data_IF_795641258235
#
_entry.id   IF_795641258235
#
_cell.length_a   1.000
_cell.length_b   1.000
_cell.length_c   1.000
_cell.angle_alpha   90.00
_cell.angle_beta   90.00
_cell.angle_gamma   90.00
#
_symmetry.space_group_name_H-M   'P 1'
#
loop_
_entity.id
_entity.type
_entity.pdbx_description
1 polymer ?
#
# COMPACT_ATOMS: atom_id res chain seq x y z
N UNK A 1 41.11 15.18 8.07
CA UNK A 1 40.62 14.01 8.78
C UNK A 1 39.50 13.82 8.51
N UNK A 2 39.20 12.66 8.34
CA UNK A 2 37.80 12.83 7.86
C UNK A 2 36.55 12.36 9.31
N UNK A 3 35.44 12.13 9.36
CA UNK A 3 34.90 11.12 10.19
C UNK A 3 33.64 10.55 9.50
N UNK A 4 33.60 9.73 9.35
CA UNK A 4 32.72 9.06 8.42
C UNK A 4 30.68 9.17 9.74
N UNK A 5 30.13 9.67 9.08
CA UNK A 5 28.54 9.41 9.87
C UNK A 5 28.38 7.69 9.14
N UNK A 6 28.68 6.48 9.68
CA UNK A 6 27.79 5.41 9.30
C UNK A 6 26.82 5.53 10.11
N UNK A 7 25.71 4.86 9.07
CA UNK A 7 24.38 4.45 9.25
C UNK A 7 24.48 3.81 10.51
N UNK A 8 23.40 3.84 10.99
CA UNK A 8 22.71 3.40 12.04
C UNK A 8 21.89 1.93 11.97
N UNK A 9 23.06 1.03 12.29
CA UNK A 9 22.84 -0.23 12.20
C UNK A 9 21.51 -0.56 12.63
N UNK A 10 21.01 -1.26 11.93
CA UNK A 10 19.68 -2.47 12.21
C UNK A 10 20.16 -3.20 13.74
N UNK A 11 19.78 -2.78 15.10
CA UNK A 11 19.99 -4.05 15.89
C UNK A 11 19.18 -4.97 15.08
N UNK A 12 19.23 -5.98 15.22
CA UNK A 12 19.14 -7.52 14.70
C UNK A 12 19.15 -7.88 16.02
N UNK A 13 17.95 -7.91 17.33
CA UNK A 13 17.75 -8.57 18.19
C UNK A 13 16.55 -9.69 17.83
N UNK A 14 16.42 -10.93 18.06
CA UNK A 14 16.11 -11.94 18.03
C UNK A 14 15.28 -12.06 16.75
N UNK A 15 15.86 -12.09 15.48
CA UNK A 15 14.92 -13.25 14.61
C UNK A 15 13.41 -12.82 14.18
N UNK A 16 13.34 -11.70 14.28
CA UNK A 16 11.91 -10.73 13.69
C UNK A 16 11.81 -9.79 13.02
N UNK A 17 12.29 -10.09 12.09
CA UNK A 17 12.23 -8.64 11.16
C UNK A 17 10.61 -7.80 10.82
N UNK A 18 10.85 -6.74 12.10
CA UNK A 18 9.87 -6.10 11.94
C UNK A 18 9.27 -5.15 10.76
N UNK A 19 8.70 -4.94 10.03
CA UNK A 19 8.24 -4.21 8.86
C UNK A 19 7.92 -2.85 9.15
N UNK A 20 8.22 -1.99 8.80
CA UNK A 20 7.33 -0.50 8.52
C UNK A 20 6.66 -0.83 7.29
N UNK A 21 5.69 -1.00 7.72
CA UNK A 21 4.21 -0.98 6.87
C UNK A 21 3.29 0.91 6.53
N UNK A 22 3.36 1.30 5.03
CA UNK A 22 3.02 2.18 4.72
C UNK A 22 1.93 2.02 4.17
N UNK A 23 0.62 2.47 4.65
CA UNK A 23 -1.32 2.17 4.09
C UNK A 23 -1.29 3.52 3.52
N UNK A 24 -1.54 3.06 2.56
CA UNK A 24 -2.65 4.30 1.79
C UNK A 24 -3.78 3.84 1.04
N UNK A 25 -4.59 4.87 1.76
CA UNK A 25 -6.18 5.00 1.25
C UNK A 25 -6.68 5.70 -0.23
N UNK A 26 -5.97 6.75 -0.14
CA UNK A 26 -5.92 7.46 -1.69
C UNK A 26 -6.77 8.93 -0.90
N UNK A 27 -6.84 10.25 -1.89
CA UNK A 27 -7.00 11.45 -1.25
C UNK A 27 -8.96 11.52 -1.85
N UNK A 28 -9.41 10.77 -2.23
CA UNK A 28 -10.60 10.90 -2.81
C UNK A 28 -11.26 11.12 -1.65
N UNK A 29 -12.63 11.41 -2.15
CA UNK A 29 -14.22 11.83 -0.60
C UNK A 29 -14.29 10.43 -0.28
N UNK A 30 -14.41 9.01 -0.87
CA UNK A 30 -14.71 7.82 -0.29
C UNK A 30 -14.19 7.60 0.39
N UNK A 31 -14.73 6.72 1.34
CA UNK A 31 -13.99 5.68 2.31
C UNK A 31 -13.52 4.63 1.84
N UNK A 32 -12.76 4.14 2.63
CA UNK A 32 -12.09 2.62 2.62
C UNK A 32 -11.53 1.78 4.00
N UNK A 33 -12.25 1.86 4.82
CA UNK A 33 -12.55 1.51 6.33
C UNK A 33 -12.14 -0.12 6.28
N UNK A 34 -12.70 -0.73 5.14
CA UNK A 34 -12.50 -2.65 5.54
C UNK A 34 -10.94 -2.85 5.38
N UNK A 35 -10.29 -1.93 5.10
CA UNK A 35 -9.44 -2.63 4.80
C UNK A 35 -8.41 -2.42 6.28
N UNK A 36 -8.66 -1.30 7.00
CA UNK A 36 -8.28 -0.53 8.02
C UNK A 36 -8.95 -1.83 8.79
N UNK A 37 -9.94 -2.31 9.13
CA UNK A 37 -10.68 -2.92 9.71
C UNK A 37 -9.77 -4.44 10.04
N UNK A 38 -9.58 -4.90 8.85
CA UNK A 38 -8.88 -5.95 8.02
C UNK A 38 -7.40 -5.76 8.87
N UNK A 39 -6.57 -4.97 8.84
CA UNK A 39 -5.83 -4.99 9.32
C UNK A 39 -5.93 -4.95 11.13
N UNK A 40 -6.54 -4.26 11.36
CA UNK A 40 -6.87 -4.12 13.30
C UNK A 40 -7.28 -5.20 13.78
N UNK A 41 -8.15 -6.13 12.76
CA UNK A 41 -8.56 -7.74 13.11
C UNK A 41 -7.66 -8.42 13.23
N UNK A 42 -6.49 -8.85 12.71
CA UNK A 42 -5.58 -9.12 12.35
C UNK A 42 -4.60 -9.10 13.20
N UNK A 43 -4.08 -7.70 14.00
CA UNK A 43 -3.18 -7.49 14.54
C UNK A 43 -4.06 -7.75 16.01
N UNK A 44 -5.14 -7.57 16.50
CA UNK A 44 -6.09 -8.08 17.62
C UNK A 44 -6.25 -8.84 17.83
N UNK A 45 -6.09 -10.27 16.91
CA UNK A 45 -5.53 -11.74 17.29
C UNK A 45 -4.65 -12.58 16.86
N UNK A 46 -3.55 -11.50 16.92
CA UNK A 46 -2.01 -11.35 17.07
C UNK A 46 -1.37 -12.55 16.01
N UNK A 47 -1.77 -11.86 15.14
CA UNK A 47 -1.49 -12.71 13.59
C UNK A 47 -0.38 -11.20 12.61
N UNK A 48 -0.45 -10.16 13.65
CA UNK A 48 0.61 -9.27 12.95
C UNK A 48 1.06 -8.35 14.01
N UNK A 49 1.85 -8.34 14.02
CA UNK A 49 2.95 -8.00 15.75
C UNK A 49 2.23 -6.77 15.92
N UNK A 50 1.98 -6.39 17.01
CA UNK A 50 1.77 -5.32 17.85
C UNK A 50 2.75 -4.40 17.40
N UNK A 51 4.07 -4.50 17.40
CA UNK A 51 5.43 -3.69 17.31
C UNK A 51 5.93 -3.70 15.74
N UNK A 52 5.28 -3.79 15.29
CA UNK A 52 5.09 -3.28 13.57
C UNK A 52 4.60 -1.50 13.43
N UNK A 53 5.59 -0.94 13.00
CA UNK A 53 5.21 0.42 12.47
C UNK A 53 4.27 0.33 11.33
N UNK A 54 3.30 0.84 11.94
CA UNK A 54 2.20 0.93 10.56
C UNK A 54 1.59 2.49 10.67
N UNK A 55 1.64 3.42 9.53
CA UNK A 55 1.09 4.33 9.17
C UNK A 55 0.61 4.61 8.23
N UNK A 56 -1.11 5.09 8.55
CA UNK A 56 -1.70 5.30 7.36
C UNK A 56 -1.86 6.59 6.99
N UNK A 57 -1.90 6.64 5.68
CA UNK A 57 -2.22 7.88 5.26
C UNK A 57 -3.82 7.48 4.95
N UNK A 58 -4.87 8.48 5.89
CA UNK A 58 -6.48 7.97 5.44
C UNK A 58 -7.02 9.10 4.25
N UNK A 59 -7.27 9.70 3.96
CA UNK A 59 -7.87 10.16 3.28
C UNK A 59 -8.83 10.73 4.22
N UNK A 60 -10.45 10.87 3.31
CA UNK A 60 -11.51 11.16 3.72
C UNK A 60 -11.73 10.00 4.47
N UNK A 61 -11.46 9.06 5.46
CA UNK A 61 -11.71 7.69 6.54
C UNK A 61 -11.13 8.07 7.37
N UNK A 62 -12.22 8.80 8.36
CA UNK A 62 -12.10 8.44 9.84
C UNK A 62 -12.00 6.85 10.44
N UNK A 63 -10.77 7.13 11.43
CA UNK A 63 -10.47 5.79 12.03
C UNK A 63 -9.49 5.84 13.29
N UNK A 64 -9.79 5.05 14.24
CA UNK A 64 -8.56 5.34 15.21
C UNK A 64 -8.48 3.68 15.52
N UNK A 65 -7.29 3.61 16.19
CA UNK A 65 -6.69 2.51 16.26
C UNK A 65 -5.17 2.59 17.26
N UNK A 66 -4.84 2.27 18.14
CA UNK A 66 -3.45 1.93 19.40
C UNK A 66 -2.94 1.65 18.67
N UNK A 67 -2.92 0.78 17.31
CA UNK A 67 -1.51 -0.06 16.99
C UNK A 67 -1.18 0.74 15.84
N UNK A 68 -2.06 1.48 14.76
CA UNK A 68 -1.23 2.15 13.70
C UNK A 68 -1.38 3.69 13.95
N UNK A 69 -0.70 4.46 13.14
CA UNK A 69 -0.61 5.77 13.72
C UNK A 69 -1.89 6.18 12.51
N UNK A 70 -2.99 6.90 12.35
CA UNK A 70 -3.54 7.53 11.23
C UNK A 70 -3.05 8.69 11.40
N UNK A 71 -3.38 9.11 9.92
CA UNK A 71 -2.91 10.55 9.33
C UNK A 71 -3.76 10.92 7.65
N UNK A 72 -4.83 11.59 8.25
CA UNK A 72 -5.83 11.97 7.77
C UNK A 72 -5.43 12.28 6.04
N UNK A 73 -4.50 13.56 6.02
CA UNK A 73 -3.54 13.85 5.02
C UNK A 73 -2.17 14.40 5.38
N UNK A 74 -1.47 14.12 4.27
CA UNK A 74 -0.05 14.60 4.90
C UNK A 74 0.81 15.43 3.42
N UNK A 75 1.72 16.33 3.90
CA UNK A 75 2.18 16.82 2.65
C UNK A 75 2.85 15.88 1.87
N UNK A 76 2.97 16.38 0.77
CA UNK A 76 4.00 16.23 -0.28
C UNK A 76 4.91 14.72 -0.12
N UNK A 77 5.86 15.95 0.94
CA UNK A 77 7.08 15.65 1.19
C UNK A 77 7.00 14.74 2.29
N UNK A 78 6.45 14.42 3.00
CA UNK A 78 5.81 13.59 4.41
C UNK A 78 5.31 12.00 3.35
N UNK A 79 5.42 12.66 2.67
CA UNK A 79 3.90 11.64 1.92
C UNK A 79 5.51 10.26 1.42
N UNK A 80 6.42 11.61 0.20
CA UNK A 80 7.79 10.51 -0.03
C UNK A 80 8.69 10.16 0.77
N UNK A 81 8.91 10.70 2.24
CA UNK A 81 9.30 10.22 3.02
C UNK A 81 8.78 8.96 3.85
N UNK A 82 7.29 8.55 4.07
CA UNK A 82 7.11 7.71 4.37
C UNK A 82 7.01 6.49 2.79
N UNK A 83 6.54 6.94 2.03
CA UNK A 83 7.32 5.70 0.95
C UNK A 83 8.62 5.13 1.01
N UNK A 84 9.48 6.11 0.88
CA UNK A 84 10.77 5.90 1.08
C UNK A 84 11.53 5.53 2.50
N UNK A 85 10.79 5.27 3.43
CA UNK A 85 10.98 4.09 4.42
C UNK A 85 10.23 2.64 4.65
N UNK A 86 9.14 2.95 4.17
CA UNK A 86 8.49 1.62 4.34
C UNK A 86 9.22 0.59 3.22
N UNK A 87 8.96 -0.78 4.46
CA UNK A 87 9.51 -2.46 3.55
C UNK A 87 8.18 -2.70 2.90
N UNK A 88 6.96 -2.41 3.19
CA UNK A 88 5.50 -2.50 2.30
C UNK A 88 4.37 -2.19 2.35
N UNK A 89 4.44 -1.61 1.13
CA UNK A 89 3.09 -0.61 0.71
C UNK A 89 1.67 -1.24 0.82
N UNK A 90 0.75 -1.20 1.91
CA UNK A 90 -0.60 -1.75 1.67
C UNK A 90 -1.71 -0.71 0.78
N UNK A 91 -2.08 -0.71 -0.20
CA UNK A 91 -3.25 0.08 -0.55
C UNK A 91 -4.42 0.06 -1.58
N UNK A 92 -5.17 0.96 -1.98
CA UNK A 92 -6.25 0.97 -3.12
C UNK A 92 -5.21 0.06 -3.85
N UNK A 93 -6.37 0.26 -5.09
CA UNK A 93 -5.81 0.09 -6.42
C UNK A 93 -5.66 0.87 -7.52
N UNK A 94 -5.05 2.09 -6.61
CA UNK A 94 -4.97 3.29 -7.10
C UNK A 94 -3.62 3.80 -8.07
N UNK A 95 -3.75 3.60 -9.83
CA UNK A 95 -2.45 3.98 -10.30
C UNK A 95 -1.47 4.78 -10.31
N UNK A 96 -1.57 6.21 -9.51
CA UNK A 96 -0.64 7.08 -9.17
C UNK A 96 0.25 6.29 -8.03
N UNK A 97 -1.07 5.75 -7.43
CA UNK A 97 -0.31 5.11 -5.94
C UNK A 97 0.87 3.80 -6.28
N UNK A 98 0.42 3.05 -7.17
CA UNK A 98 1.20 2.33 -7.53
C UNK A 98 2.44 2.47 -8.11
N UNK A 99 2.43 3.30 -9.24
CA UNK A 99 3.46 3.78 -9.96
C UNK A 99 4.67 4.19 -9.41
N UNK A 100 4.18 5.00 -8.08
CA UNK A 100 4.68 5.77 -6.85
C UNK A 100 5.97 4.82 -6.60
N UNK A 101 5.49 3.99 -6.05
CA UNK A 101 5.99 3.01 -5.40
C UNK A 101 6.80 1.96 -6.23
N UNK A 102 6.11 1.80 -7.33
CA UNK A 102 6.88 0.42 -7.98
C UNK A 102 8.31 1.12 -8.61
N UNK A 103 8.10 2.83 -9.13
CA UNK A 103 9.27 3.77 -9.30
C UNK A 103 10.50 3.22 -7.78
N UNK A 104 9.81 3.34 -7.23
CA UNK A 104 10.70 3.41 -5.33
C UNK A 104 11.22 1.84 -5.64
N UNK A 105 10.67 0.90 -6.36
CA UNK A 105 11.16 -0.46 -6.15
C UNK A 105 10.22 -1.17 -4.71
N UNK A 106 9.20 -0.43 -4.27
CA UNK A 106 8.70 -0.86 -2.90
C UNK A 106 7.77 -2.39 -3.64
N UNK A 107 7.55 -3.19 -2.56
CA UNK A 107 6.55 -4.43 -2.70
C UNK A 107 5.46 -3.77 -2.03
N UNK A 108 4.32 -4.13 -3.05
CA UNK A 108 3.11 -3.66 -2.62
C UNK A 108 1.91 -4.29 -2.89
N UNK A 109 0.70 -4.83 -1.98
CA UNK A 109 -0.06 -5.62 -1.64
C UNK A 109 -1.53 -4.03 -2.02
N UNK A 110 -2.27 -4.56 -2.70
CA UNK A 110 -3.06 -3.74 -3.50
C UNK A 110 -4.49 -4.23 -3.50
N UNK A 111 -5.86 -3.62 -2.70
CA UNK A 111 -6.71 -4.12 -2.64
C UNK A 111 -7.65 -2.96 -3.64
N UNK A 112 -8.48 -3.51 -4.52
CA UNK A 112 -9.77 -3.03 -4.90
C UNK A 112 -10.90 -2.41 -4.10
N UNK A 113 -11.08 -0.49 -4.52
CA UNK A 113 -12.62 0.25 -3.46
C UNK A 113 -13.08 -0.41 -4.28
N UNK A 114 -14.66 -1.30 -3.70
CA UNK A 114 -15.96 -1.67 -4.69
C UNK A 114 -16.80 -0.80 -4.87
N UNK A 115 -18.22 -0.67 -5.68
CA UNK A 115 -19.12 0.28 -5.57
C UNK A 115 -19.80 -0.28 -4.83
N UNK A 116 -20.17 -1.76 -4.69
CA UNK A 116 -20.81 -2.62 -3.51
C UNK A 116 -20.79 -2.13 -2.15
N UNK A 117 -19.79 -1.36 -1.89
CA UNK A 117 -19.43 -1.26 -0.32
C UNK A 117 -19.49 0.52 -0.13
N UNK A 118 -20.00 0.98 -1.83
CA UNK A 118 -19.64 2.16 -1.52
C UNK A 118 -18.51 3.11 -1.31
N UNK A 119 -17.42 2.22 -1.91
CA UNK A 119 -15.85 2.43 -1.71
C UNK A 119 -15.44 3.63 -2.98
N UNK A 120 -16.64 3.04 -4.04
CA UNK A 120 -16.05 4.26 -5.39
C UNK A 120 -17.46 4.06 -6.25
N UNK A 121 -17.36 4.59 -7.22
CA UNK A 121 -17.97 4.97 -8.24
C UNK A 121 -18.47 4.12 -9.30
N UNK A 122 -17.68 3.18 -9.35
CA UNK A 122 -17.04 1.63 -10.34
C UNK A 122 -16.12 0.65 -9.58
N UNK A 123 -16.39 -0.18 -10.52
CA UNK A 123 -15.36 -1.38 -10.29
C UNK A 123 -13.82 -1.72 -10.56
N UNK A 124 -13.91 -0.74 -11.76
CA UNK A 124 -12.52 -0.29 -12.50
C UNK A 124 -11.40 -0.69 -11.82
N UNK A 125 -11.43 -0.58 -10.52
CA UNK A 125 -9.91 -0.79 -9.62
C UNK A 125 -9.91 -2.11 -9.87
N UNK A 126 -10.84 -3.04 -9.93
CA UNK A 126 -10.48 -4.94 -10.41
C UNK A 126 -9.54 -4.63 -11.55
N UNK A 127 -10.16 -4.18 -12.27
CA UNK A 127 -8.93 -4.41 -13.75
C UNK A 127 -7.85 -3.76 -13.73
N UNK A 128 -7.50 -2.30 -12.74
CA UNK A 128 -6.15 -2.05 -12.36
C UNK A 128 -5.30 -3.13 -11.76
N UNK A 129 -5.91 -3.91 -10.55
CA UNK A 129 -5.54 -4.61 -9.86
C UNK A 129 -5.20 -6.17 -10.52
N UNK A 130 -5.66 -6.07 -11.63
CA UNK A 130 -5.65 -7.66 -12.41
C UNK A 130 -4.10 -7.35 -13.31
N UNK A 131 -4.38 -6.26 -13.83
CA UNK A 131 -3.12 -6.14 -15.11
C UNK A 131 -1.98 -6.47 -13.76
N UNK A 132 -1.95 -5.29 -12.99
CA UNK A 132 -0.42 -5.28 -12.09
C UNK A 132 -0.26 -6.15 -11.38
N UNK A 133 -1.34 -7.28 -11.00
CA UNK A 133 -1.01 -8.62 -10.67
C UNK A 133 -0.43 -9.59 -11.92
N UNK A 134 -0.73 -9.75 -13.31
CA UNK A 134 -0.73 -10.42 -14.20
C UNK A 134 1.17 -10.21 -14.53
N UNK A 135 1.06 -9.08 -14.33
CA UNK A 135 2.50 -8.52 -14.87
C UNK A 135 3.62 -8.73 -13.33
N UNK A 136 3.39 -9.39 -12.49
CA UNK A 136 4.39 -9.63 -11.37
C UNK A 136 4.47 -8.31 -10.78
N UNK A 137 4.11 -7.04 -10.57
CA UNK A 137 4.44 -5.95 -10.01
C UNK A 137 3.78 -6.02 -8.99
N UNK A 138 2.85 -6.47 -8.01
CA UNK A 138 2.13 -6.35 -6.72
C UNK A 138 1.49 -7.75 -6.89
N UNK A 139 1.09 -7.74 -5.09
CA UNK A 139 0.18 -8.57 -4.55
C UNK A 139 -1.00 -8.37 -4.74
N UNK A 140 -2.10 -9.50 -4.90
CA UNK A 140 -3.62 -8.99 -5.04
C UNK A 140 -4.29 -8.75 -3.91
N UNK A 141 -4.85 -7.80 -2.59
CA UNK A 141 -5.97 -8.66 -1.75
C UNK A 141 -6.99 -9.13 -2.37
N UNK A 142 -7.66 -9.80 -2.46
CA UNK A 142 -9.07 -10.01 -2.85
C UNK A 142 -9.77 -10.34 -1.45
N UNK A 143 -9.01 -11.23 -0.96
CA UNK A 143 -9.89 -11.87 0.70
C UNK A 143 -9.06 -11.01 1.81
N UNK A 144 -10.04 -10.52 2.46
CA UNK A 144 -9.33 -9.59 3.44
C UNK A 144 -8.87 -10.62 4.98
N UNK A 145 -10.14 -11.40 5.01
CA UNK A 145 -8.96 -12.43 6.30
C UNK A 145 -8.09 -12.64 6.16
N UNK A 146 -7.52 -12.83 4.93
CA UNK A 146 -5.85 -13.37 4.32
C UNK A 146 -4.47 -12.39 4.72
N UNK A 147 -5.22 -10.94 4.70
CA UNK A 147 -3.91 -9.64 4.99
C UNK A 147 -2.89 -10.13 5.19
N UNK A 148 -2.97 -10.64 6.71
CA UNK A 148 -1.42 -11.33 7.91
C UNK A 148 -0.95 -12.56 6.79
N UNK A 149 -1.65 -13.14 5.82
CA UNK A 149 -0.74 -14.09 5.02
C UNK A 149 -0.54 -13.80 3.52
N UNK A 150 -0.61 -12.54 3.54
CA UNK A 150 0.13 -11.63 2.19
C UNK A 150 1.16 -10.68 2.26
N UNK A 151 0.66 -10.37 4.14
CA UNK A 151 1.99 -9.50 4.33
C UNK A 151 3.62 -10.62 4.96
N UNK A 152 2.67 -11.72 5.20
CA UNK A 152 4.06 -12.74 5.05
C UNK A 152 4.42 -13.39 3.95
N UNK A 153 4.23 -13.29 2.77
CA UNK A 153 4.22 -13.31 1.26
C UNK A 153 5.27 -12.39 0.93
N UNK A 154 4.52 -10.94 0.83
CA UNK A 154 5.10 -10.25 0.66
C UNK A 154 6.93 -9.98 1.50
N UNK A 155 6.87 -10.46 2.44
CA UNK A 155 8.36 -10.69 2.82
C UNK A 155 9.47 -11.32 1.59
N UNK A 156 8.76 -12.15 1.01
CA UNK A 156 10.14 -13.10 -0.13
C UNK A 156 9.53 -12.56 -1.01
N UNK A 157 8.65 -11.75 -1.57
CA UNK A 157 8.39 -11.24 -2.92
C UNK A 157 9.23 -10.63 -3.53
N UNK A 158 9.52 -11.02 -4.26
CA UNK A 158 10.19 -9.88 -5.50
C UNK A 158 9.42 -9.34 -6.83
N UNK A 159 9.24 -7.70 -6.44
CA UNK A 159 8.21 -7.21 -7.63
C UNK A 159 8.89 -7.97 -9.09
N UNK A 160 8.43 -7.33 -9.90
CA UNK A 160 9.18 -7.75 -11.37
C UNK A 160 9.48 -6.54 -10.83
N UNK A 161 10.67 -6.08 -12.32
CA UNK A 161 11.37 -4.57 -12.85
C UNK A 161 10.23 -4.09 -13.33
N UNK A 162 10.02 -2.69 -12.66
CA UNK A 162 8.70 -2.31 -13.49
C UNK A 162 9.69 -1.10 -14.50
N UNK A 163 9.20 -1.67 -15.98
CA UNK A 163 9.38 -0.69 -17.22
C UNK A 163 8.23 0.16 -17.20
N UNK A 164 8.75 1.44 -17.05
CA UNK A 164 7.89 2.23 -17.64
C UNK A 164 7.40 2.50 -18.76
N UNK A 165 6.84 1.78 -19.32
CA UNK A 165 6.34 1.81 -20.68
C UNK A 165 4.76 2.79 -21.01
N UNK A 166 5.65 3.83 -21.32
CA UNK A 166 4.94 5.55 -21.35
C UNK A 166 3.31 5.35 -22.13
N UNK A 167 3.51 4.58 -23.16
CA UNK A 167 2.83 4.14 -24.48
C UNK A 167 1.34 3.29 -23.64
N UNK A 168 1.94 2.46 -22.69
CA UNK A 168 0.88 1.55 -21.54
C UNK A 168 0.21 2.22 -20.96
N UNK A 169 0.96 3.06 -20.13
CA UNK A 169 -0.10 4.25 -19.15
C UNK A 169 -0.62 5.02 -19.57
N UNK A 170 0.04 5.89 -21.15
CA UNK A 170 -0.74 7.18 -21.77
C UNK A 170 -2.72 6.01 -22.17
N UNK A 171 -2.39 4.64 -22.78
CA UNK A 171 -3.91 3.96 -23.10
C UNK A 171 -4.78 3.75 -22.08
N UNK A 172 -3.64 3.53 -20.63
CA UNK A 172 -4.80 3.33 -19.35
C UNK A 172 -4.99 4.63 -19.34
N UNK A 173 -5.04 5.41 -18.76
CA UNK A 173 -5.11 7.18 -18.85
C UNK A 173 -6.30 7.58 -19.69
N UNK A 174 -5.94 7.23 -20.83
CA UNK A 174 -6.89 7.42 -21.91
C UNK A 174 -8.40 6.72 -21.64
N UNK A 175 -8.33 5.12 -21.52
CA UNK A 175 -9.56 4.88 -21.02
C UNK A 175 -9.98 5.06 -20.00
N UNK A 176 -9.19 5.67 -18.73
CA UNK A 176 -9.99 6.20 -17.85
C UNK A 176 -10.94 7.46 -17.96
N UNK A 177 -9.82 8.24 -18.63
CA UNK A 177 -10.34 9.47 -18.94
C UNK A 177 -12.19 9.48 -19.94
N UNK A 178 -12.02 8.22 -21.10
CA UNK A 178 -13.01 8.38 -21.98
C UNK A 178 -14.36 7.33 -21.24
N UNK A 179 -13.94 6.51 -20.00
CA UNK A 179 -15.24 6.38 -19.04
C UNK A 179 -15.73 7.87 -18.43
N UNK A 180 -15.32 8.54 -18.10
CA UNK A 180 -15.67 9.70 -17.24
C UNK A 180 -16.52 10.74 -18.04
N UNK A 181 -15.92 10.83 -19.80
CA UNK A 181 -17.27 11.52 -19.98
C UNK A 181 -18.03 10.73 -21.13
#
# INVERSE_FOLDING_TARGET
MGRNAQGISKICMLGVDLLMIFVILGTQDKKFPRLLDALQKKIDEGKISKKEEIIVQAGSTKYESKNMKIIDYMSVRKFEECIDRADLIICHAGVGTILTALKKGKKIIAAARLKQYGEHVNDHQLQILDNFTAEGYILALEDFDKIDLLIKQAKRFTPAKFKSNKRYFLRQLEKEINILG
#
